data_IF_141180050438
#
_entry.id   IF_141180050438
#
_cell.length_a   1.000
_cell.length_b   1.000
_cell.length_c   1.000
_cell.angle_alpha   90.00
_cell.angle_beta   90.00
_cell.angle_gamma   90.00
#
_symmetry.space_group_name_H-M   'P 1'
#
loop_
_entity.id
_entity.type
_entity.pdbx_description
1 polymer ?
#
# COMPACT_ATOMS: atom_id res chain seq x y z
N UNK A 1 24.77 26.76 -18.73
CA UNK A 1 25.57 25.10 -17.59
C UNK A 1 25.47 24.24 -19.03
N UNK A 2 26.92 24.07 -18.88
CA UNK A 2 27.57 22.80 -19.74
C UNK A 2 26.79 21.65 -19.18
N UNK A 3 25.77 20.77 -19.82
CA UNK A 3 25.56 19.72 -19.63
C UNK A 3 25.88 18.31 -20.79
N UNK A 4 25.71 16.88 -20.20
CA UNK A 4 26.15 15.92 -21.41
C UNK A 4 24.94 15.07 -20.99
N UNK A 5 24.37 15.21 -22.80
CA UNK A 5 23.34 14.79 -23.16
C UNK A 5 23.06 12.98 -23.06
N UNK A 6 22.32 12.33 -23.74
CA UNK A 6 22.28 10.44 -23.37
C UNK A 6 23.11 10.38 -24.80
N UNK A 7 23.59 10.79 -25.74
CA UNK A 7 24.45 11.17 -26.88
C UNK A 7 26.24 11.46 -26.06
N UNK A 8 26.52 11.90 -24.90
CA UNK A 8 27.88 11.41 -24.36
C UNK A 8 28.41 13.45 -24.80
N UNK A 9 27.74 13.67 -25.77
CA UNK A 9 28.12 15.34 -26.01
C UNK A 9 27.46 16.26 -24.91
N UNK A 10 28.86 16.71 -24.61
CA UNK A 10 28.40 18.01 -24.15
C UNK A 10 27.79 19.28 -25.05
N UNK A 11 27.12 19.81 -24.68
CA UNK A 11 26.19 21.13 -24.67
C UNK A 11 25.91 22.17 -23.93
N UNK A 12 25.51 23.19 -24.69
CA UNK A 12 25.11 24.36 -23.62
C UNK A 12 23.74 24.69 -23.93
N UNK A 13 23.13 24.78 -22.54
CA UNK A 13 22.03 24.83 -22.31
C UNK A 13 21.34 26.40 -21.23
N UNK A 14 20.54 27.34 -21.57
CA UNK A 14 20.36 28.51 -20.98
C UNK A 14 19.84 27.64 -19.24
N UNK A 15 19.95 28.73 -18.60
CA UNK A 15 19.32 27.98 -17.38
C UNK A 15 18.57 29.38 -17.16
N UNK A 16 17.13 28.79 -16.67
CA UNK A 16 16.34 30.22 -16.30
C UNK A 16 16.17 29.95 -15.09
N UNK A 17 16.24 30.66 -14.05
CA UNK A 17 16.32 31.22 -12.67
C UNK A 17 15.43 31.61 -12.10
N UNK A 18 15.38 30.98 -10.55
CA UNK A 18 13.80 31.71 -10.15
C UNK A 18 12.61 30.98 -10.66
N UNK A 19 12.60 30.13 -11.39
CA UNK A 19 11.11 29.36 -12.00
C UNK A 19 10.54 29.27 -10.67
N UNK A 20 9.08 30.13 -10.90
CA UNK A 20 8.00 29.66 -9.37
C UNK A 20 7.03 29.14 -10.20
N UNK A 21 7.11 28.11 -9.57
CA UNK A 21 5.63 26.62 -10.02
C UNK A 21 4.10 27.22 -8.71
N UNK A 22 3.42 27.73 -9.25
CA UNK A 22 2.35 27.98 -8.60
C UNK A 22 1.36 26.66 -8.79
N UNK A 23 1.14 26.22 -7.65
CA UNK A 23 -0.33 25.63 -7.78
C UNK A 23 -1.34 25.81 -6.53
N UNK A 24 -2.68 25.73 -6.65
CA UNK A 24 -3.87 25.73 -5.72
C UNK A 24 -3.28 26.05 -4.42
N UNK A 25 -2.15 24.87 -4.01
CA UNK A 25 -1.99 24.26 -2.61
C UNK A 25 -0.43 24.79 -2.54
N UNK A 26 0.35 25.00 -3.11
CA UNK A 26 1.75 24.84 -3.29
C UNK A 26 2.78 25.73 -4.43
N UNK A 27 3.69 26.55 -3.85
CA UNK A 27 4.28 27.11 -4.61
C UNK A 27 6.24 26.45 -4.22
N UNK A 28 6.83 26.20 -5.56
CA UNK A 28 7.62 25.54 -5.63
C UNK A 28 8.62 26.87 -6.23
N UNK A 29 9.55 27.14 -5.72
CA UNK A 29 11.18 27.92 -6.54
C UNK A 29 12.28 27.01 -6.74
N UNK A 30 12.88 27.08 -7.70
CA UNK A 30 13.87 26.26 -8.74
C UNK A 30 14.46 26.96 -9.60
N UNK A 31 15.54 26.42 -10.01
CA UNK A 31 16.72 26.74 -11.34
C UNK A 31 15.93 25.72 -12.91
N UNK A 32 15.49 26.15 -13.77
CA UNK A 32 15.10 24.71 -14.43
C UNK A 32 16.43 24.77 -16.12
N UNK A 33 16.39 24.10 -16.44
CA UNK A 33 17.57 23.70 -17.66
C UNK A 33 16.33 23.85 -18.98
N UNK A 34 16.37 24.73 -20.06
CA UNK A 34 15.71 24.76 -21.20
C UNK A 34 16.65 23.92 -22.27
N UNK A 35 16.01 22.99 -22.59
CA UNK A 35 16.73 21.78 -23.66
C UNK A 35 15.68 22.22 -24.74
N UNK A 36 15.43 22.93 -25.82
CA UNK A 36 14.75 23.43 -26.86
C UNK A 36 14.67 21.85 -27.67
N UNK A 37 15.79 21.18 -27.63
CA UNK A 37 15.20 20.24 -28.83
C UNK A 37 14.99 18.74 -28.26
N UNK A 38 14.73 18.72 -26.94
CA UNK A 38 14.35 17.59 -25.72
C UNK A 38 12.70 17.96 -26.43
N UNK A 39 12.34 16.34 -26.92
CA UNK A 39 10.95 16.41 -27.48
C UNK A 39 10.18 16.29 -26.31
N UNK A 40 10.63 15.85 -25.68
CA UNK A 40 9.81 15.48 -23.81
C UNK A 40 10.89 16.64 -22.58
N UNK A 41 9.30 16.98 -22.29
CA UNK A 41 9.33 17.14 -21.05
C UNK A 41 10.31 16.70 -19.67
N UNK A 42 11.76 17.23 -18.97
CA UNK A 42 12.34 16.00 -18.27
C UNK A 42 12.06 16.47 -16.78
N UNK A 43 11.24 17.32 -16.48
CA UNK A 43 10.65 17.74 -15.26
C UNK A 43 10.75 16.51 -14.61
N UNK A 44 11.18 16.57 -13.34
CA UNK A 44 11.63 15.10 -12.28
C UNK A 44 10.37 14.60 -11.95
N UNK A 45 10.32 13.52 -12.42
CA UNK A 45 8.51 12.50 -11.99
C UNK A 45 8.30 12.96 -10.44
N UNK A 46 9.58 13.17 -9.82
CA UNK A 46 9.45 13.62 -8.23
C UNK A 46 8.59 14.67 -8.13
N UNK A 47 9.06 15.77 -9.24
CA UNK A 47 8.58 17.09 -8.98
C UNK A 47 7.09 17.13 -9.45
N UNK A 48 6.73 16.36 -10.50
CA UNK A 48 5.49 16.26 -11.15
C UNK A 48 4.66 15.78 -10.44
N UNK A 49 4.89 14.19 -9.51
CA UNK A 49 3.83 13.74 -8.46
C UNK A 49 3.86 14.61 -7.32
N UNK A 50 4.97 15.43 -6.84
CA UNK A 50 4.62 16.17 -5.61
C UNK A 50 3.48 17.70 -5.25
N UNK A 51 3.47 17.95 -7.11
CA UNK A 51 2.86 19.42 -7.42
C UNK A 51 1.42 18.29 -7.89
N UNK A 52 1.48 17.17 -8.27
CA UNK A 52 0.33 16.41 -9.01
C UNK A 52 -0.32 17.16 -10.27
N UNK A 53 0.74 17.70 -10.67
CA UNK A 53 0.50 18.55 -12.38
C UNK A 53 1.52 17.43 -13.29
N UNK A 54 0.65 17.08 -14.74
CA UNK A 54 1.30 17.07 -16.12
C UNK A 54 1.36 18.19 -16.39
N UNK A 55 2.81 18.18 -17.17
CA UNK A 55 3.17 19.33 -18.19
C UNK A 55 3.22 18.77 -19.63
N UNK A 56 2.64 19.35 -20.62
CA UNK A 56 2.16 19.02 -22.07
C UNK A 56 2.43 20.08 -22.56
N UNK A 57 3.66 20.02 -23.90
CA UNK A 57 4.61 20.43 -24.85
C UNK A 57 3.14 20.51 -26.03
N UNK A 58 2.61 21.88 -26.10
CA UNK A 58 1.53 21.95 -27.30
C UNK A 58 1.56 22.96 -28.28
N UNK A 59 1.78 23.25 -29.87
CA UNK A 59 2.35 24.19 -30.03
C UNK A 59 3.51 25.48 -29.66
N UNK A 60 4.29 24.25 -28.96
CA UNK A 60 5.56 25.76 -28.60
C UNK A 60 5.31 26.05 -27.27
N UNK A 61 3.84 25.94 -26.53
CA UNK A 61 3.54 25.97 -25.19
C UNK A 61 3.31 25.31 -24.34
N UNK A 62 3.98 25.54 -23.19
CA UNK A 62 3.88 24.64 -22.21
C UNK A 62 2.20 24.66 -21.56
N UNK A 63 2.04 23.93 -21.25
CA UNK A 63 0.38 23.60 -21.08
C UNK A 63 0.53 22.70 -19.48
N UNK A 64 0.08 23.30 -18.75
CA UNK A 64 -0.37 22.42 -17.56
C UNK A 64 -1.54 21.81 -16.79
N UNK A 65 -1.64 20.69 -17.31
CA UNK A 65 -2.75 19.43 -16.73
C UNK A 65 -2.88 19.36 -15.71
N UNK A 66 -3.82 19.78 -14.98
CA UNK A 66 -4.22 19.26 -13.43
C UNK A 66 -5.10 18.23 -13.60
N UNK A 67 -4.80 16.46 -13.84
CA UNK A 67 -5.79 15.45 -13.59
C UNK A 67 -5.68 15.03 -12.54
N UNK A 68 -6.32 15.67 -11.29
CA UNK A 68 -7.09 15.44 -10.42
C UNK A 68 -8.29 15.56 -9.98
N UNK A 69 -8.70 14.18 -9.54
CA UNK A 69 -10.74 14.60 -9.71
C UNK A 69 -10.62 15.58 -9.12
N UNK A 70 -11.59 16.37 -9.59
CA UNK A 70 -12.09 17.64 -9.29
C UNK A 70 -13.32 17.03 -7.90
N UNK A 71 -13.45 17.92 -7.27
CA UNK A 71 -15.17 17.80 -6.16
C UNK A 71 -16.28 17.69 -7.06
N UNK A 72 -16.21 17.98 -8.60
CA UNK A 72 -17.56 17.31 -9.08
C UNK A 72 -17.81 16.08 -9.57
N UNK A 73 -16.20 15.79 -10.09
CA UNK A 73 -15.77 14.02 -10.66
C UNK A 73 -16.10 13.31 -9.33
N UNK A 74 -15.56 13.77 -8.18
CA UNK A 74 -16.06 13.01 -6.63
C UNK A 74 -17.51 12.30 -6.69
N UNK A 75 -18.50 13.30 -6.86
CA UNK A 75 -19.50 13.53 -6.79
C UNK A 75 -20.54 12.15 -7.88
N UNK A 76 -19.76 12.03 -8.90
CA UNK A 76 -20.03 11.65 -10.07
C UNK A 76 -19.85 10.00 -9.61
N UNK A 77 -18.62 9.74 -9.02
CA UNK A 77 -18.16 8.19 -8.41
C UNK A 77 -18.97 7.85 -6.86
N UNK A 78 -19.16 6.77 -7.24
CA UNK A 78 -19.94 5.73 -6.50
C UNK A 78 -19.18 5.98 -4.58
N UNK A 79 -19.73 6.87 -4.10
CA UNK A 79 -19.15 6.85 -2.38
C UNK A 79 -18.42 5.84 -2.08
N UNK A 80 -18.95 4.63 -1.99
CA UNK A 80 -18.72 3.38 -1.70
C UNK A 80 -18.00 2.82 -2.15
N UNK A 81 -17.75 3.13 -3.06
CA UNK A 81 -15.96 2.32 -3.61
C UNK A 81 -14.61 2.89 -2.89
N UNK A 82 -14.93 3.94 -2.62
CA UNK A 82 -13.53 3.91 -1.41
C UNK A 82 -13.78 3.56 -0.21
N UNK A 83 -12.58 3.78 0.42
CA UNK A 83 -11.96 2.99 1.78
C UNK A 83 -12.92 3.93 2.71
N UNK A 84 -13.63 3.59 3.30
CA UNK A 84 -14.33 4.95 4.66
C UNK A 84 -14.03 4.28 6.01
N UNK A 85 -13.34 5.30 6.83
CA UNK A 85 -12.71 4.76 8.23
C UNK A 85 -13.80 3.98 8.89
N UNK A 86 -13.79 2.87 9.10
CA UNK A 86 -14.02 2.17 10.21
C UNK A 86 -15.12 1.00 9.55
N UNK A 87 -14.97 0.55 8.14
CA UNK A 87 -15.43 -0.43 7.56
C UNK A 87 -14.07 -1.13 7.22
N UNK A 88 -14.99 -2.22 6.77
CA UNK A 88 -14.09 -3.10 5.99
C UNK A 88 -14.41 -4.19 5.39
N UNK A 89 -13.82 -3.73 3.28
CA UNK A 89 -14.44 -4.78 2.78
C UNK A 89 -14.58 -6.12 2.86
N UNK A 90 -15.94 -6.80 2.30
CA UNK A 90 -15.91 -8.35 2.42
C UNK A 90 -16.11 -8.54 1.12
N UNK A 91 -15.55 -9.38 0.81
CA UNK A 91 -15.62 -10.06 -0.68
C UNK A 91 -16.66 -11.07 -0.98
N UNK A 92 -17.80 -11.22 -1.63
CA UNK A 92 -18.92 -12.34 -1.80
C UNK A 92 -18.67 -13.18 -2.22
N UNK A 93 -17.44 -14.08 -1.68
CA UNK A 93 -16.80 -15.36 -2.10
C UNK A 93 -16.93 -16.45 -1.50
N UNK A 94 -16.65 -18.04 -1.56
CA UNK A 94 -16.54 -19.15 -0.99
C UNK A 94 -15.12 -18.66 -0.11
N UNK A 95 -15.51 -19.45 1.37
CA UNK A 95 -14.61 -18.91 2.52
C UNK A 95 -13.10 -20.00 1.65
N UNK A 96 -12.03 -18.94 2.13
CA UNK A 96 -10.51 -19.68 1.32
C UNK A 96 -10.34 -20.72 2.55
N UNK A 97 -10.57 -22.13 2.03
CA UNK A 97 -9.96 -23.28 3.14
C UNK A 97 -8.00 -23.23 2.70
N UNK A 98 -7.25 -23.51 3.62
CA UNK A 98 -5.76 -23.65 3.82
C UNK A 98 -5.69 -25.18 3.87
N UNK A 99 -5.12 -25.71 3.16
CA UNK A 99 -4.52 -26.97 3.50
C UNK A 99 -3.35 -27.28 4.06
N UNK A 100 -3.13 -27.87 5.27
CA UNK A 100 -1.42 -27.50 5.96
C UNK A 100 -1.19 -29.33 6.11
N UNK A 101 0.11 -29.76 6.07
CA UNK A 101 0.78 -30.86 6.16
C UNK A 101 0.00 -31.68 7.67
N UNK A 102 -0.08 -32.66 8.04
CA UNK A 102 -0.35 -33.05 9.50
C UNK A 102 -1.28 -32.27 10.43
N UNK A 103 -2.17 -31.84 9.96
CA UNK A 103 -3.55 -31.12 10.82
C UNK A 103 -3.48 -31.23 12.26
N UNK A 104 -3.23 -32.78 12.01
CA UNK A 104 -3.53 -33.20 13.49
C UNK A 104 -2.28 -32.44 14.58
N UNK A 105 -0.98 -32.42 13.89
CA UNK A 105 0.06 -31.55 15.08
C UNK A 105 -0.27 -29.83 15.02
N UNK A 106 -0.70 -29.38 15.97
CA UNK A 106 -1.18 -28.12 16.39
C UNK A 106 0.39 -26.95 16.28
N UNK A 107 0.14 -25.86 15.37
CA UNK A 107 1.42 -25.01 14.89
C UNK A 107 1.58 -24.14 16.54
N UNK A 108 2.45 -24.40 17.27
CA UNK A 108 2.37 -23.94 18.26
C UNK A 108 3.67 -22.76 18.84
N UNK A 109 4.09 -21.81 18.46
CA UNK A 109 5.21 -20.97 18.19
C UNK A 109 4.51 -19.52 19.53
N UNK A 110 5.88 -19.89 20.61
CA UNK A 110 5.65 -18.79 22.11
C UNK A 110 5.31 -17.29 21.26
N UNK A 111 4.51 -16.66 22.35
CA UNK A 111 4.41 -15.09 21.59
C UNK A 111 5.56 -14.96 22.18
N UNK A 112 6.30 -13.94 21.51
CA UNK A 112 7.31 -13.31 21.68
C UNK A 112 7.40 -11.93 22.96
N UNK A 113 8.19 -11.79 23.50
CA UNK A 113 8.45 -10.27 24.36
C UNK A 113 7.73 -9.25 23.42
N UNK A 114 6.71 -8.31 23.81
CA UNK A 114 6.06 -6.95 23.39
C UNK A 114 6.21 -6.16 24.66
N UNK A 115 6.96 -5.12 24.35
CA UNK A 115 7.57 -3.66 24.91
C UNK A 115 6.00 -3.52 25.57
N UNK A 116 5.86 -2.92 26.73
CA UNK A 116 4.42 -2.04 27.39
C UNK A 116 4.06 -0.55 25.97
N UNK A 117 5.37 -0.10 25.14
CA UNK A 117 5.12 0.75 24.65
C UNK A 117 4.53 0.47 22.80
N UNK A 118 4.56 -0.59 22.30
CA UNK A 118 4.25 -1.30 21.41
C UNK A 118 3.24 -2.55 21.66
N UNK A 119 2.80 -2.37 23.03
CA UNK A 119 1.51 -3.19 23.33
C UNK A 119 0.32 -2.08 23.60
N UNK A 120 0.74 -0.79 23.79
CA UNK A 120 -0.03 0.33 24.23
C UNK A 120 -0.39 0.95 22.68
N UNK A 121 1.06 0.42 21.68
CA UNK A 121 0.16 1.07 20.26
C UNK A 121 -0.25 -0.11 19.43
N UNK A 122 -0.34 -1.23 19.55
CA UNK A 122 -1.21 -2.38 19.12
C UNK A 122 -2.67 -2.44 19.92
N UNK A 123 -2.76 -1.63 21.07
CA UNK A 123 -4.39 -2.20 21.60
C UNK A 123 -5.32 -1.14 20.42
N UNK A 124 -5.19 -0.02 20.00
CA UNK A 124 -6.60 0.40 19.36
C UNK A 124 -6.42 0.02 17.69
N UNK A 125 -5.64 -0.48 17.14
CA UNK A 125 -5.18 -1.53 16.51
C UNK A 125 -6.47 -2.88 16.34
N UNK A 126 -6.07 -3.38 17.59
CA UNK A 126 -6.79 -4.72 17.94
C UNK A 126 -8.48 -4.67 17.72
N UNK A 127 -8.38 -3.41 18.89
CA UNK A 127 -9.75 -2.96 19.45
C UNK A 127 -10.60 -2.86 17.61
N UNK A 128 -9.92 -1.91 16.85
CA UNK A 128 -10.59 -1.60 15.79
C UNK A 128 -10.80 -3.53 14.91
N UNK A 129 -9.87 -3.88 14.79
CA UNK A 129 -10.08 -5.08 14.13
C UNK A 129 -11.07 -6.48 14.66
N UNK A 130 -11.05 -6.00 15.85
CA UNK A 130 -12.34 -6.79 16.73
C UNK A 130 -13.40 -6.03 16.17
N UNK A 131 -13.63 -4.84 16.01
CA UNK A 131 -14.58 -4.06 15.91
C UNK A 131 -15.46 -4.28 14.67
N UNK A 132 -14.62 -4.53 14.13
CA UNK A 132 -14.71 -4.95 12.36
C UNK A 132 -14.92 -6.47 12.53
N UNK A 133 -14.45 -7.36 13.32
CA UNK A 133 -15.31 -8.94 12.90
C UNK A 133 -13.86 -9.35 12.32
N UNK A 134 -12.89 -9.00 12.25
CA UNK A 134 -11.71 -9.28 11.48
C UNK A 134 -11.16 -10.00 12.52
N UNK A 135 -10.88 -9.97 14.02
CA UNK A 135 -10.36 -10.46 15.09
C UNK A 135 -11.54 -10.80 15.38
N UNK A 136 -11.83 -12.28 16.45
CA UNK A 136 -12.88 -12.91 17.14
C UNK A 136 -11.72 -13.89 18.37
N UNK A 137 -11.91 -13.32 19.61
CA UNK A 137 -11.50 -14.58 20.21
C UNK A 137 -11.93 -15.67 20.64
N UNK A 138 -11.04 -16.69 19.97
CA UNK A 138 -10.93 -17.99 20.01
C UNK A 138 -10.36 -18.63 21.42
N UNK A 139 -10.16 -20.20 21.35
CA UNK A 139 -9.51 -21.16 22.36
C UNK A 139 -8.95 -22.40 21.26
N UNK A 140 -7.75 -21.49 20.65
CA UNK A 140 -7.18 -22.34 19.64
C UNK A 140 -5.91 -23.21 20.26
N UNK A 141 -5.50 -24.40 19.97
CA UNK A 141 -4.47 -25.30 19.93
C UNK A 141 -3.04 -24.58 19.29
N UNK A 142 -3.24 -23.97 18.64
CA UNK A 142 -2.06 -23.15 17.79
C UNK A 142 -2.27 -21.84 18.20
N UNK A 143 -0.61 -21.43 17.89
CA UNK A 143 -0.75 -20.18 18.34
C UNK A 143 0.51 -19.59 17.39
N UNK A 144 0.75 -18.64 16.86
CA UNK A 144 1.44 -17.77 16.56
C UNK A 144 1.93 -15.90 16.79
N UNK A 145 3.20 -16.02 16.58
CA UNK A 145 3.45 -14.85 17.93
C UNK A 145 3.09 -13.77 16.66
N UNK A 146 2.83 -12.77 17.41
CA UNK A 146 2.28 -10.90 16.92
C UNK A 146 3.63 -10.24 17.13
N UNK A 147 4.37 -9.16 16.62
CA UNK A 147 5.28 -8.10 16.45
C UNK A 147 4.63 -7.06 16.67
N UNK A 148 4.74 -5.77 17.02
CA UNK A 148 4.52 -4.43 17.24
C UNK A 148 5.83 -3.79 16.78
N UNK A 149 5.62 -3.41 15.33
CA UNK A 149 6.36 -2.60 14.31
C UNK A 149 6.53 -1.36 14.28
N UNK A 150 7.30 -0.57 14.65
CA UNK A 150 7.23 1.07 14.64
C UNK A 150 6.89 1.53 13.40
N UNK A 151 6.53 2.61 12.81
CA UNK A 151 6.78 3.00 11.54
C UNK A 151 7.18 4.25 12.04
N UNK A 152 7.63 4.63 11.26
CA UNK A 152 8.88 6.44 10.85
C UNK A 152 7.73 7.25 11.69
N UNK A 153 6.65 7.67 11.36
CA UNK A 153 5.50 8.43 12.11
C UNK A 153 5.37 8.06 13.33
N UNK A 154 5.72 7.09 14.03
CA UNK A 154 5.79 6.83 15.38
C UNK A 154 4.15 5.73 15.61
N UNK A 155 3.42 5.75 14.52
CA UNK A 155 2.26 4.54 14.79
C UNK A 155 2.87 3.00 14.78
N UNK A 156 2.55 2.47 15.08
CA UNK A 156 2.61 1.07 14.94
C UNK A 156 2.07 0.33 13.76
N UNK A 157 2.98 -0.88 13.25
CA UNK A 157 2.01 -2.18 12.73
C UNK A 157 1.68 -3.04 13.38
N UNK A 158 0.81 -3.90 13.86
CA UNK A 158 0.13 -5.18 13.69
C UNK A 158 0.81 -6.11 12.58
N UNK A 159 1.93 -6.93 13.33
CA UNK A 159 2.83 -8.01 11.84
C UNK A 159 2.42 -9.86 12.73
N UNK A 160 1.98 -10.73 11.96
CA UNK A 160 1.90 -11.99 12.68
C UNK A 160 2.99 -12.74 11.85
N UNK A 161 4.03 -13.38 12.66
CA UNK A 161 4.62 -14.49 11.94
C UNK A 161 4.42 -15.61 11.58
N UNK A 162 3.75 -15.52 10.24
CA UNK A 162 3.27 -17.10 9.71
C UNK A 162 4.35 -17.73 9.23
N UNK A 163 5.23 -17.61 9.67
CA UNK A 163 6.56 -18.75 8.68
C UNK A 163 6.34 -19.83 9.30
N UNK A 164 5.98 -20.56 10.48
CA UNK A 164 5.39 -21.98 10.98
C UNK A 164 4.00 -22.58 10.28
N UNK A 165 3.46 -21.82 9.83
CA UNK A 165 2.13 -21.63 9.23
C UNK A 165 2.68 -22.22 7.77
N UNK A 166 3.15 -21.24 6.77
CA UNK A 166 3.88 -21.17 5.94
C UNK A 166 4.56 -22.82 5.71
N UNK A 167 5.84 -22.69 6.43
CA UNK A 167 6.54 -24.03 6.31
C UNK A 167 5.60 -25.52 5.80
N UNK A 168 4.53 -25.35 6.32
CA UNK A 168 3.55 -26.53 6.78
C UNK A 168 1.94 -26.62 5.55
N UNK A 169 2.10 -25.40 5.05
CA UNK A 169 0.96 -25.11 4.02
C UNK A 169 0.80 -25.98 2.98
N UNK A 170 0.17 -26.84 2.39
CA UNK A 170 0.46 -26.83 1.01
C UNK A 170 0.47 -26.14 0.27
N UNK A 171 1.50 -25.85 -1.06
CA UNK A 171 1.79 -24.64 -1.88
C UNK A 171 1.29 -25.40 -3.03
N UNK A 172 0.04 -24.28 -3.24
CA UNK A 172 -0.17 -24.27 -4.54
C UNK A 172 0.52 -23.16 -5.51
N UNK A 173 0.60 -23.63 -7.01
CA UNK A 173 1.57 -23.09 -7.93
C UNK A 173 1.15 -21.80 -7.99
N UNK A 174 2.05 -20.51 -7.73
CA UNK A 174 1.73 -19.86 -8.06
C UNK A 174 1.10 -19.00 -9.32
N UNK A 175 0.27 -18.32 -9.21
CA UNK A 175 -0.92 -17.86 -10.71
C UNK A 175 -0.58 -16.40 -10.78
N UNK A 176 -0.11 -15.47 -9.73
CA UNK A 176 0.04 -14.33 -10.11
C UNK A 176 1.20 -14.48 -11.20
N UNK A 177 0.85 -13.13 -12.17
CA UNK A 177 1.75 -12.68 -13.64
C UNK A 177 2.92 -11.73 -12.94
N UNK A 178 4.26 -12.08 -13.52
CA UNK A 178 5.27 -11.01 -13.29
C UNK A 178 4.50 -9.59 -13.13
N UNK A 179 4.68 -8.18 -13.11
CA UNK A 179 4.55 -7.15 -13.39
C UNK A 179 5.12 -6.46 -15.04
N UNK A 180 5.79 -7.19 -15.11
CA UNK A 180 6.85 -6.92 -16.20
C UNK A 180 5.93 -7.66 -17.51
N UNK A 181 4.97 -8.43 -17.30
CA UNK A 181 4.64 -9.15 -18.17
C UNK A 181 3.25 -8.55 -18.47
N UNK A 182 2.81 -7.91 -16.94
CA UNK A 182 1.60 -7.34 -16.99
C UNK A 182 1.15 -5.95 -17.69
N UNK A 183 2.57 -5.59 -17.40
CA UNK A 183 2.34 -4.01 -17.98
C UNK A 183 2.68 -4.21 -19.86
N UNK A 184 3.64 -5.35 -20.53
CA UNK A 184 3.59 -5.37 -21.82
C UNK A 184 2.62 -6.05 -22.32
N UNK A 185 1.33 -6.05 -21.49
CA UNK A 185 0.01 -5.97 -22.00
C UNK A 185 -0.58 -5.08 -22.44
N UNK A 186 -0.50 -3.47 -21.45
CA UNK A 186 -0.99 -2.02 -22.04
C UNK A 186 -0.36 -1.60 -23.08
N UNK A 187 -1.32 -1.05 -23.66
CA UNK A 187 -1.16 -0.80 -25.34
C UNK A 187 -0.30 0.72 -25.09
N UNK A 188 0.62 0.83 -25.87
CA UNK A 188 1.44 2.13 -26.54
C UNK A 188 0.42 3.11 -26.64
N UNK A 189 -0.33 2.38 -27.42
CA UNK A 189 -1.71 3.99 -28.27
C UNK A 189 -2.73 4.25 -26.92
N UNK A 190 -2.86 3.76 -25.97
CA UNK A 190 -3.17 4.06 -24.53
C UNK A 190 -2.83 5.45 -24.27
N UNK A 191 -3.60 6.29 -24.10
CA UNK A 191 -3.43 8.19 -23.52
C UNK A 191 -3.82 7.96 -22.34
N UNK A 192 -4.16 7.22 -22.04
CA UNK A 192 -5.37 7.78 -20.29
C UNK A 192 -5.52 6.42 -19.31
N UNK A 193 -4.81 6.43 -18.29
CA UNK A 193 -4.43 5.71 -17.18
C UNK A 193 -4.73 6.21 -15.82
N UNK A 194 -5.65 4.92 -15.11
CA UNK A 194 -6.26 5.17 -13.81
C UNK A 194 -5.31 4.33 -13.08
N UNK A 195 -5.11 4.39 -12.14
CA UNK A 195 -4.11 3.63 -11.14
C UNK A 195 -4.94 3.23 -9.28
N UNK A 196 -5.46 2.42 -9.14
CA UNK A 196 -6.42 2.28 -8.06
C UNK A 196 -5.85 0.98 -7.08
N UNK A 197 -5.31 1.33 -6.01
CA UNK A 197 -4.81 0.83 -4.50
C UNK A 197 -5.86 0.27 -3.81
N UNK A 198 -5.76 -1.23 -3.64
CA UNK A 198 -7.35 -1.59 -2.58
C UNK A 198 -6.29 -1.80 -1.37
N UNK A 199 -7.28 -0.83 -0.38
CA UNK A 199 -6.71 -0.61 0.96
C UNK A 199 -7.23 -2.37 1.83
N UNK A 200 -6.26 -2.72 2.77
CA UNK A 200 -6.15 -4.39 3.25
C UNK A 200 -7.29 -5.55 2.40
N UNK A 201 -6.41 -5.26 1.13
CA UNK A 201 -7.42 -6.38 0.38
C UNK A 201 -7.17 -7.66 0.57
N UNK A 202 -6.32 -7.96 1.91
CA UNK A 202 -6.05 -8.99 2.35
C UNK A 202 -7.28 -9.80 3.54
N UNK A 203 -7.63 -8.82 4.26
CA UNK A 203 -9.04 -8.82 4.47
C UNK A 203 -10.25 -9.36 4.77
N UNK A 204 -10.41 -8.66 3.24
CA UNK A 204 -11.57 -8.72 2.47
C UNK A 204 -11.75 -10.22 2.11
N UNK A 205 -10.95 -11.02 1.91
CA UNK A 205 -11.06 -12.47 1.95
C UNK A 205 -11.37 -13.45 2.68
N UNK A 206 -12.60 -14.20 2.64
CA UNK A 206 -13.05 -14.58 4.08
C UNK A 206 -12.64 -16.04 4.21
N UNK A 207 -11.89 -16.47 5.73
CA UNK A 207 -11.45 -17.99 6.00
C UNK A 207 -12.16 -18.47 6.42
N UNK A 208 -11.93 -19.83 5.71
CA UNK A 208 -12.80 -21.20 6.10
C UNK A 208 -12.77 -21.44 7.32
N UNK A 209 -14.03 -21.41 8.67
CA UNK A 209 -13.47 -21.55 10.02
C UNK A 209 -13.07 -22.99 10.07
N UNK A 210 -12.71 -23.81 9.48
CA UNK A 210 -11.37 -25.23 9.84
C UNK A 210 -10.33 -24.57 9.77
N UNK A 211 -10.14 -23.05 8.74
CA UNK A 211 -8.41 -23.20 8.65
C UNK A 211 -8.18 -22.31 9.91
N UNK A 212 -9.30 -20.86 10.47
CA UNK A 212 -8.82 -20.04 11.41
C UNK A 212 -8.04 -20.40 12.62
N UNK A 213 -8.21 -21.56 12.86
CA UNK A 213 -7.18 -21.66 14.38
C UNK A 213 -5.80 -21.63 13.56
N UNK A 214 -5.26 -22.24 12.49
CA UNK A 214 -3.88 -21.98 12.28
C UNK A 214 -3.43 -20.77 12.21
N UNK A 215 -3.88 -19.22 12.30
CA UNK A 215 -3.88 -18.08 12.49
C UNK A 215 -3.89 -17.33 13.96
N UNK A 216 -4.47 -18.65 14.61
CA UNK A 216 -4.62 -17.99 16.33
C UNK A 216 -3.31 -17.25 16.54
N UNK A 217 -3.56 -16.36 17.57
CA UNK A 217 -2.41 -15.48 18.00
C UNK A 217 -2.70 -15.47 19.39
N UNK A 218 -1.60 -15.28 20.61
CA UNK A 218 -1.66 -14.25 21.68
C UNK A 218 -1.79 -12.74 21.72
N UNK A 219 -2.76 -12.26 22.20
CA UNK A 219 -2.53 -10.86 22.62
C UNK A 219 -2.70 -10.53 24.59
N UNK A 220 -2.37 -9.84 25.10
CA UNK A 220 -1.85 -9.52 26.28
C UNK A 220 -2.60 -7.79 26.89
N UNK A 221 -3.71 -7.29 26.66
CA UNK A 221 -3.85 -6.42 27.05
C UNK A 221 -3.17 -5.18 28.06
N UNK A 222 -2.23 -4.21 27.98
CA UNK A 222 -1.62 -3.71 28.53
C UNK A 222 -2.28 -3.47 30.18
N UNK A 223 -3.46 -3.03 30.22
CA UNK A 223 -4.18 -2.22 30.97
C UNK A 223 -4.88 -3.16 31.63
N UNK A 224 -5.61 -4.66 31.24
CA UNK A 224 -5.89 -5.84 32.06
C UNK A 224 -4.85 -6.79 32.37
N UNK A 225 -4.02 -6.50 31.73
CA UNK A 225 -2.72 -7.63 31.97
C UNK A 225 -3.29 -9.05 31.99
N UNK A 226 -4.48 -9.54 31.26
CA UNK A 226 -5.55 -10.49 30.60
C UNK A 226 -4.90 -10.98 29.47
N UNK A 227 -4.42 -12.44 29.03
CA UNK A 227 -3.58 -12.76 28.07
C UNK A 227 -5.30 -13.66 27.31
N UNK A 228 -5.66 -12.98 26.03
CA UNK A 228 -6.23 -13.81 24.80
C UNK A 228 -6.12 -13.93 24.13
N UNK A 229 -6.32 -15.16 23.39
CA UNK A 229 -6.29 -15.63 22.17
C UNK A 229 -7.58 -15.13 21.19
N UNK A 230 -6.50 -14.66 20.13
CA UNK A 230 -7.81 -14.19 19.01
C UNK A 230 -7.08 -14.55 17.56
#
# INVERSE_FOLDING_TARGET
MMVIGAKGEPFKVPVVRDVEIESENKICLGDMLLVEEAKYNLLGRDLMVALGIHLIMKDSKLVVSLYKLTLKDEKEINPKVWYTQGEAGRLEMEPISIAIERPEDPIRVKQYPISLEGRRGLKPIIEDLIAKGILEPCMSRCNTPILAVRKADGSYWLVQDLRAVNERTKTRFPVVANPYTLLNQVSPEDIWYSVIDLKDASWTCPLAEGSRDYFACQWEDPDMNRKQSS
#
